data_IF_045504096475
#
_entry.id   IF_045504096475
#
_cell.length_a   1.000
_cell.length_b   1.000
_cell.length_c   1.000
_cell.angle_alpha   90.00
_cell.angle_beta   90.00
_cell.angle_gamma   90.00
#
_symmetry.space_group_name_H-M   'P 1'
#
loop_
_entity.id
_entity.type
_entity.pdbx_description
1 polymer ?
#
# COMPACT_ATOMS: atom_id res chain seq x y z
N UNK A 1 7.92 45.60 31.02
CA UNK A 1 6.53 46.21 30.12
C UNK A 1 6.29 44.91 29.00
N UNK A 2 5.50 43.93 29.55
CA UNK A 2 4.69 42.61 28.71
C UNK A 2 3.23 43.34 28.04
N UNK A 3 3.08 43.81 26.82
CA UNK A 3 1.93 43.71 26.38
C UNK A 3 1.31 42.24 25.48
N UNK A 4 0.12 42.82 26.31
CA UNK A 4 -0.57 41.46 26.44
C UNK A 4 -1.57 41.92 25.22
N UNK A 5 -1.45 41.50 24.02
CA UNK A 5 -1.65 41.96 22.66
C UNK A 5 -3.16 40.62 22.71
N UNK A 6 -3.79 41.05 23.37
CA UNK A 6 -5.33 40.75 23.39
C UNK A 6 -6.24 40.88 22.00
N UNK A 7 -6.67 39.65 21.45
CA UNK A 7 -6.84 39.65 19.99
C UNK A 7 -8.23 40.38 20.05
N UNK A 8 -8.55 41.07 18.98
CA UNK A 8 -9.70 41.26 18.28
C UNK A 8 -10.80 41.01 17.64
N UNK A 9 -11.79 41.60 18.24
CA UNK A 9 -12.84 40.29 17.88
C UNK A 9 -12.81 40.32 16.25
N UNK A 10 -12.16 41.22 15.60
CA UNK A 10 -11.98 41.21 14.01
C UNK A 10 -10.88 40.04 13.73
N UNK A 11 -10.40 40.48 14.35
CA UNK A 11 -9.16 39.24 14.14
C UNK A 11 -9.76 37.34 14.50
N UNK A 12 -10.45 37.72 15.54
CA UNK A 12 -11.02 36.25 16.10
C UNK A 12 -11.79 35.96 14.82
N UNK A 13 -12.80 36.90 14.08
CA UNK A 13 -13.66 36.49 13.02
C UNK A 13 -12.87 36.06 11.88
N UNK A 14 -11.77 36.91 11.69
CA UNK A 14 -10.70 36.70 10.11
C UNK A 14 -10.14 35.36 10.46
N UNK A 15 -9.59 34.97 11.64
CA UNK A 15 -8.81 33.66 12.04
C UNK A 15 -9.84 32.44 12.09
N UNK A 16 -11.36 32.59 12.36
CA UNK A 16 -12.46 31.85 12.02
C UNK A 16 -12.57 31.26 10.88
N UNK A 17 -12.84 32.20 10.06
CA UNK A 17 -13.12 32.31 8.14
C UNK A 17 -11.81 31.67 8.20
N UNK A 18 -10.42 31.56 8.03
CA UNK A 18 -9.35 30.97 7.87
C UNK A 18 -9.59 29.83 7.89
N UNK A 19 -9.53 29.50 9.21
CA UNK A 19 -9.44 28.30 9.76
C UNK A 19 -10.77 27.10 9.24
N UNK A 20 -12.25 27.59 9.10
CA UNK A 20 -13.05 27.14 8.07
C UNK A 20 -12.96 26.56 7.02
N UNK A 21 -12.28 27.99 6.29
CA UNK A 21 -12.29 27.43 4.67
C UNK A 21 -11.44 26.85 4.63
N UNK A 22 -9.41 26.48 5.42
CA UNK A 22 -8.99 25.56 5.35
C UNK A 22 -9.31 24.17 5.16
N UNK A 23 -10.11 23.95 6.44
CA UNK A 23 -10.80 22.49 7.14
C UNK A 23 -11.74 22.45 5.88
N UNK A 24 -12.83 23.46 5.51
CA UNK A 24 -13.85 22.66 4.16
C UNK A 24 -13.07 22.26 3.00
N UNK A 25 -12.23 22.94 2.64
CA UNK A 25 -11.05 23.06 1.37
C UNK A 25 -10.30 21.80 1.61
N UNK A 26 -10.00 21.48 2.44
CA UNK A 26 -9.31 20.35 2.62
C UNK A 26 -10.11 19.12 2.61
N UNK A 27 -11.34 19.16 3.22
CA UNK A 27 -12.46 17.88 3.15
C UNK A 27 -12.65 18.09 1.35
N UNK A 28 -13.08 19.21 0.58
CA UNK A 28 -13.44 19.31 -0.05
C UNK A 28 -12.24 18.29 -1.48
N UNK A 29 -11.07 18.90 -0.94
CA UNK A 29 -10.15 18.02 -1.69
C UNK A 29 -9.68 16.87 -1.75
N UNK A 30 -10.17 16.10 -0.56
CA UNK A 30 -9.93 14.50 0.07
C UNK A 30 -11.13 14.22 -0.57
N UNK A 31 -11.95 14.69 -0.39
CA UNK A 31 -13.44 14.15 -1.56
C UNK A 31 -13.33 13.98 -2.79
N UNK A 32 -12.82 15.06 -3.12
CA UNK A 32 -12.28 15.11 -4.58
C UNK A 32 -11.13 13.70 -5.04
N UNK A 33 -10.02 14.44 -4.69
CA UNK A 33 -9.39 13.14 -4.33
C UNK A 33 -10.06 11.49 -4.83
N UNK A 34 -10.38 11.09 -3.40
CA UNK A 34 -11.56 9.77 -3.36
C UNK A 34 -11.95 9.73 -4.72
N UNK A 35 -12.85 10.62 -5.72
CA UNK A 35 -13.78 10.15 -6.81
C UNK A 35 -12.94 10.20 -8.11
N UNK A 36 -11.57 10.38 -7.76
CA UNK A 36 -10.44 10.82 -9.00
C UNK A 36 -9.87 9.59 -9.13
N UNK A 37 -9.54 8.95 -7.79
CA UNK A 37 -9.18 7.63 -7.87
C UNK A 37 -10.40 6.41 -8.31
N UNK A 38 -11.62 6.52 -8.14
CA UNK A 38 -12.67 6.19 -8.75
C UNK A 38 -12.84 5.98 -10.05
N UNK A 39 -12.79 7.00 -10.73
CA UNK A 39 -12.50 7.55 -11.89
C UNK A 39 -11.62 6.75 -12.49
N UNK A 40 -10.36 6.31 -11.61
CA UNK A 40 -8.93 5.20 -12.38
C UNK A 40 -8.17 6.63 -13.25
N UNK A 41 -8.11 7.93 -12.41
CA UNK A 41 -7.06 8.75 -13.25
C UNK A 41 -5.51 8.53 -12.63
N UNK A 42 -5.20 7.76 -11.36
CA UNK A 42 -4.25 6.84 -10.90
C UNK A 42 -3.77 5.65 -11.26
N UNK A 43 -4.63 5.08 -12.49
CA UNK A 43 -4.59 4.24 -12.87
C UNK A 43 -5.88 2.77 -12.75
N UNK A 44 -5.50 1.35 -13.28
CA UNK A 44 -6.79 1.01 -13.03
C UNK A 44 -6.61 0.08 -11.45
N UNK A 45 -7.78 0.28 -11.16
CA UNK A 45 -7.94 -0.34 -9.70
C UNK A 45 -8.33 -1.86 -10.28
N UNK A 46 -7.80 -3.03 -9.21
CA UNK A 46 -8.42 -4.60 -9.35
C UNK A 46 -9.96 -4.92 -9.19
N UNK A 47 -11.04 -5.28 -9.55
CA UNK A 47 -12.18 -5.08 -9.25
C UNK A 47 -12.08 -6.19 -8.11
N UNK A 48 -13.42 -6.03 -7.45
CA UNK A 48 -13.42 -6.74 -6.38
C UNK A 48 -13.11 -7.92 -6.43
N UNK A 49 -14.43 -8.28 -7.11
CA UNK A 49 -13.80 -9.80 -7.68
C UNK A 49 -12.31 -10.48 -8.01
N UNK A 50 -11.34 -9.82 -7.91
CA UNK A 50 -10.24 -10.37 -8.79
C UNK A 50 -9.25 -10.01 -7.01
N UNK A 51 -10.09 -9.02 -6.40
CA UNK A 51 -9.48 -9.70 -4.88
C UNK A 51 -9.46 -10.84 -3.88
N UNK A 52 -10.67 -11.32 -4.19
CA UNK A 52 -11.51 -12.17 -3.29
C UNK A 52 -11.13 -13.09 -4.19
N UNK A 53 -11.07 -13.39 -5.50
CA UNK A 53 -10.37 -14.37 -5.71
C UNK A 53 -9.08 -14.26 -6.74
N UNK A 54 -8.12 -13.93 -6.14
CA UNK A 54 -7.04 -13.94 -7.10
C UNK A 54 -6.65 -15.15 -7.77
N UNK A 55 -6.17 -15.12 -8.92
CA UNK A 55 -5.60 -15.66 -10.13
C UNK A 55 -4.37 -16.01 -9.52
N UNK A 56 -3.93 -17.27 -9.07
CA UNK A 56 -2.77 -17.51 -9.21
C UNK A 56 -2.89 -18.50 -10.84
N UNK A 57 -1.27 -17.90 -11.62
CA UNK A 57 -1.23 -18.95 -12.65
C UNK A 57 -0.17 -19.94 -12.30
N UNK A 58 -0.97 -21.30 -11.71
CA UNK A 58 -0.04 -22.47 -11.15
C UNK A 58 -0.26 -23.61 -12.13
N UNK A 59 1.23 -24.08 -12.41
CA UNK A 59 1.35 -25.01 -13.58
C UNK A 59 0.53 -26.55 -13.29
N UNK A 60 0.18 -26.76 -14.68
CA UNK A 60 -0.92 -27.67 -14.41
C UNK A 60 0.16 -29.29 -14.53
N UNK A 61 -0.04 -29.94 -13.78
CA UNK A 61 1.07 -31.25 -13.88
C UNK A 61 0.23 -32.52 -14.51
N UNK A 62 1.06 -33.30 -15.18
CA UNK A 62 0.91 -34.24 -15.91
C UNK A 62 1.27 -35.37 -14.95
N UNK A 63 0.68 -36.34 -14.43
CA UNK A 63 1.02 -37.80 -14.00
C UNK A 63 0.81 -38.59 -14.22
N UNK A 64 1.97 -39.54 -14.28
CA UNK A 64 1.74 -40.88 -14.52
C UNK A 64 0.91 -41.96 -13.58
N UNK A 65 0.42 -43.00 -13.70
CA UNK A 65 -0.34 -43.90 -13.43
C UNK A 65 0.03 -44.54 -11.81
N UNK A 66 1.39 -44.02 -11.80
CA UNK A 66 2.09 -44.81 -10.57
C UNK A 66 2.34 -43.27 -9.52
N UNK A 67 1.72 -41.98 -10.21
CA UNK A 67 1.51 -40.87 -9.72
C UNK A 67 3.14 -39.78 -9.78
N UNK A 68 3.67 -40.62 -10.76
CA UNK A 68 5.37 -39.72 -10.92
C UNK A 68 4.92 -38.33 -11.95
N UNK A 69 5.13 -37.15 -11.31
CA UNK A 69 5.18 -35.74 -12.39
C UNK A 69 5.65 -36.14 -13.80
N UNK A 70 5.12 -36.56 -14.93
CA UNK A 70 5.97 -36.48 -16.15
C UNK A 70 6.46 -34.97 -16.88
N UNK A 71 5.70 -34.43 -16.37
CA UNK A 71 5.65 -32.98 -16.91
C UNK A 71 4.71 -31.97 -16.35
N UNK A 72 5.00 -30.39 -17.08
CA UNK A 72 4.14 -29.52 -15.95
C UNK A 72 3.86 -28.41 -17.55
N UNK A 73 2.70 -27.99 -17.57
CA UNK A 73 2.10 -27.15 -18.47
C UNK A 73 1.80 -25.52 -17.94
N UNK A 74 2.80 -24.59 -18.08
CA UNK A 74 2.35 -23.42 -17.33
C UNK A 74 2.40 -22.09 -17.97
N UNK A 75 1.83 -21.09 -18.04
CA UNK A 75 1.79 -19.83 -18.89
C UNK A 75 3.11 -19.05 -17.59
N UNK A 76 3.47 -19.08 -16.16
CA UNK A 76 4.33 -19.06 -16.00
C UNK A 76 4.89 -19.68 -14.79
N UNK A 77 5.97 -19.93 -14.62
CA UNK A 77 6.68 -21.19 -13.83
C UNK A 77 6.66 -20.78 -12.37
N UNK A 78 5.48 -21.38 -11.50
CA UNK A 78 5.43 -21.02 -10.62
C UNK A 78 4.46 -22.49 -9.62
N UNK A 79 5.15 -22.52 -8.39
CA UNK A 79 4.55 -23.70 -6.96
C UNK A 79 3.80 -22.44 -6.43
N UNK A 80 3.13 -23.16 -5.63
CA UNK A 80 2.14 -22.31 -4.71
C UNK A 80 2.97 -23.49 -3.13
N UNK A 81 3.27 -22.86 -2.29
CA UNK A 81 3.41 -22.92 -0.51
C UNK A 81 3.69 -22.65 0.58
N UNK A 82 2.91 -23.25 1.50
CA UNK A 82 2.50 -22.24 2.43
C UNK A 82 4.08 -22.02 3.25
N UNK A 83 3.88 -20.54 4.21
CA UNK A 83 5.10 -20.19 4.80
C UNK A 83 5.32 -20.96 5.62
N UNK A 84 4.69 -22.28 6.15
CA UNK A 84 5.76 -23.03 7.19
C UNK A 84 6.31 -23.84 6.45
N UNK A 85 6.42 -24.17 5.22
CA UNK A 85 7.32 -24.83 4.55
C UNK A 85 8.49 -23.99 3.93
N UNK A 86 8.54 -23.04 4.37
CA UNK A 86 9.96 -21.69 3.71
C UNK A 86 10.71 -22.06 4.95
N UNK A 87 12.11 -22.43 4.46
CA UNK A 87 13.18 -22.48 4.94
C UNK A 87 13.47 -20.64 5.99
N UNK A 88 13.39 -20.87 7.08
CA UNK A 88 13.50 -19.86 7.94
C UNK A 88 14.81 -18.98 7.32
N UNK A 89 16.12 -19.43 6.44
CA UNK A 89 17.24 -18.53 6.02
C UNK A 89 16.64 -18.01 4.35
N UNK A 90 15.62 -18.58 3.93
CA UNK A 90 15.01 -17.78 2.62
C UNK A 90 14.34 -16.57 2.81
N UNK A 91 13.74 -16.75 4.59
CA UNK A 91 12.81 -15.10 4.42
C UNK A 91 13.71 -14.55 5.21
N UNK A 92 14.46 -14.94 6.11
CA UNK A 92 15.73 -14.03 6.63
C UNK A 92 16.81 -13.41 5.38
N UNK A 93 16.92 -14.08 3.92
CA UNK A 93 17.55 -13.88 3.15
C UNK A 93 16.82 -12.40 2.01
N UNK A 94 15.77 -13.20 1.93
CA UNK A 94 14.70 -11.71 1.21
C UNK A 94 14.72 -10.79 2.07
N UNK A 95 13.92 -10.69 3.75
CA UNK A 95 14.34 -9.79 4.31
C UNK A 95 15.62 -8.56 4.77
N UNK A 96 17.07 -9.40 4.41
CA UNK A 96 18.31 -8.60 4.64
C UNK A 96 18.48 -8.06 3.01
N UNK A 97 17.83 -8.63 1.74
CA UNK A 97 18.50 -7.89 0.59
C UNK A 97 17.32 -6.98 0.26
N UNK A 98 15.95 -6.96 0.83
CA UNK A 98 14.62 -6.08 0.06
C UNK A 98 14.48 -5.00 0.86
N UNK A 99 14.55 -5.49 2.09
CA UNK A 99 14.10 -4.89 3.15
C UNK A 99 13.93 -4.96 4.42
N UNK A 100 15.51 -4.69 5.05
CA UNK A 100 16.15 -5.10 6.41
C UNK A 100 14.99 -4.74 7.42
N UNK A 101 13.94 -3.88 7.65
CA UNK A 101 13.35 -3.61 8.65
C UNK A 101 12.20 -4.06 7.84
N UNK A 102 11.99 -4.72 7.56
CA UNK A 102 10.08 -4.99 7.15
C UNK A 102 9.74 -5.38 8.21
N UNK A 103 9.86 -6.15 9.23
CA UNK A 103 9.51 -6.09 10.44
C UNK A 103 9.16 -5.10 12.20
N UNK A 104 9.87 -4.00 11.49
CA UNK A 104 9.85 -2.38 12.33
C UNK A 104 8.79 -1.71 11.55
N UNK A 105 8.04 -1.87 10.49
CA UNK A 105 7.22 -0.74 10.16
C UNK A 105 5.95 -1.28 9.66
N UNK A 106 5.00 -0.76 9.57
CA UNK A 106 3.19 -1.34 9.15
C UNK A 106 3.18 -0.78 7.52
N UNK A 107 4.36 -1.31 6.71
CA UNK A 107 4.67 -1.25 4.92
C UNK A 107 5.07 -0.21 4.27
N UNK A 108 5.50 1.01 5.46
CA UNK A 108 6.29 2.50 4.71
C UNK A 108 7.36 2.79 5.68
N UNK A 109 8.42 2.50 5.25
CA UNK A 109 9.36 2.88 6.04
C UNK A 109 9.96 4.39 5.22
N UNK A 110 9.40 5.03 6.37
CA UNK A 110 9.66 6.10 5.79
C UNK A 110 11.13 6.78 5.92
N UNK A 111 11.90 6.49 6.49
CA UNK A 111 13.72 6.59 6.39
C UNK A 111 13.78 6.62 5.13
N UNK A 112 13.73 5.09 4.37
CA UNK A 112 14.15 4.87 2.92
C UNK A 112 13.27 5.34 2.08
N UNK A 113 11.80 5.91 2.38
CA UNK A 113 10.83 6.84 1.38
C UNK A 113 11.50 8.33 1.50
N UNK A 114 11.99 9.09 2.57
CA UNK A 114 12.18 10.30 2.40
C UNK A 114 14.10 10.30 1.92
N UNK A 115 14.84 8.94 2.30
CA UNK A 115 15.82 9.26 1.39
C UNK A 115 15.88 9.82 -0.03
N UNK A 116 14.74 9.05 -0.99
CA UNK A 116 15.18 9.55 -2.39
C UNK A 116 14.78 10.63 -2.37
N UNK A 117 14.37 11.94 -1.56
CA UNK A 117 14.77 12.98 -1.68
C UNK A 117 15.70 14.10 -0.85
N UNK A 118 16.56 13.30 -0.83
CA UNK A 118 17.83 13.69 0.12
C UNK A 118 19.08 13.78 -1.30
#
# INVERSE_FOLDING_TARGET
MSKSTSLTSEDIKKYNKRLWKLLIGGMVFFAIFIVLIGFGIFGEIPSFRAIEHPKSNEATEVLSEDGKILGTYFVKNRSNVNYSQLSPNVVNALIATEDIRFRSHSGIDFKRTFTIFA
#
